data_IF_317045871359
#
_entry.id   IF_317045871359
#
_cell.length_a   1.000
_cell.length_b   1.000
_cell.length_c   1.000
_cell.angle_alpha   90.00
_cell.angle_beta   90.00
_cell.angle_gamma   90.00
#
_symmetry.space_group_name_H-M   'P 1'
#
loop_
_entity.id
_entity.type
_entity.pdbx_description
1 polymer ?
#
# COMPACT_ATOMS: atom_id res chain seq x y z
N UNK A 1 -23.49 3.84 63.91
CA UNK A 1 -23.30 2.88 62.81
C UNK A 1 -22.69 4.15 61.61
N UNK A 2 -22.29 5.36 61.48
CA UNK A 2 -21.86 6.20 60.52
C UNK A 2 -20.53 6.34 59.93
N UNK A 3 -19.65 5.26 60.50
CA UNK A 3 -18.22 4.96 60.03
C UNK A 3 -18.05 4.31 58.73
N UNK A 4 -19.00 3.38 58.21
CA UNK A 4 -18.90 2.57 57.31
C UNK A 4 -19.65 3.14 55.80
N UNK A 5 -21.11 3.76 56.30
CA UNK A 5 -21.21 4.75 55.26
C UNK A 5 -20.59 5.95 54.14
N UNK A 6 -19.38 6.47 55.36
CA UNK A 6 -18.78 7.58 54.81
C UNK A 6 -17.72 7.02 54.03
N UNK A 7 -16.89 5.33 54.61
CA UNK A 7 -16.28 4.66 53.74
C UNK A 7 -16.61 3.89 52.36
N UNK A 8 -17.59 3.60 52.27
CA UNK A 8 -18.77 3.21 50.83
C UNK A 8 -18.52 4.10 49.91
N UNK A 9 -19.27 5.84 50.26
CA UNK A 9 -19.16 6.73 49.89
C UNK A 9 -17.84 7.01 48.64
N UNK A 10 -16.74 6.93 49.80
CA UNK A 10 -15.37 7.41 49.46
C UNK A 10 -15.16 6.73 48.57
N UNK A 11 -14.65 5.30 48.50
CA UNK A 11 -14.54 3.83 47.93
C UNK A 11 -15.44 4.23 46.57
N UNK A 12 -16.68 4.11 46.91
CA UNK A 12 -17.89 4.31 45.34
C UNK A 12 -17.63 5.44 44.96
N UNK A 13 -17.40 6.66 45.19
CA UNK A 13 -16.72 7.67 44.34
C UNK A 13 -15.66 7.57 43.91
N UNK A 14 -14.63 7.25 44.36
CA UNK A 14 -13.28 6.80 43.94
C UNK A 14 -13.28 5.59 42.44
N UNK A 15 -14.44 4.45 42.69
CA UNK A 15 -14.23 3.59 41.67
C UNK A 15 -15.16 4.31 40.74
N UNK A 16 -16.33 5.03 40.34
CA UNK A 16 -17.23 5.98 39.48
C UNK A 16 -15.84 6.79 38.99
N UNK A 17 -15.11 7.57 39.99
CA UNK A 17 -14.09 8.49 38.95
C UNK A 17 -13.19 7.69 38.31
N UNK A 18 -12.53 6.87 38.69
CA UNK A 18 -11.59 5.48 38.21
C UNK A 18 -11.96 5.00 36.79
N UNK A 19 -13.57 4.69 36.92
CA UNK A 19 -14.17 4.33 35.84
C UNK A 19 -14.62 5.00 34.39
N UNK A 20 -14.65 6.51 35.24
CA UNK A 20 -15.10 7.70 34.15
C UNK A 20 -13.96 8.11 33.59
N UNK A 21 -12.67 8.26 34.11
CA UNK A 21 -11.33 8.41 33.74
C UNK A 21 -10.47 7.46 32.79
N UNK A 22 -10.63 6.06 33.30
CA UNK A 22 -10.60 5.21 32.14
C UNK A 22 -11.39 4.91 30.74
N UNK A 23 -12.83 5.35 30.78
CA UNK A 23 -13.58 5.68 30.02
C UNK A 23 -13.06 6.63 28.80
N UNK A 24 -12.66 7.66 29.60
CA UNK A 24 -12.03 8.88 28.78
C UNK A 24 -10.86 8.49 28.26
N UNK A 25 -9.80 7.63 29.14
CA UNK A 25 -8.70 7.16 28.19
C UNK A 25 -8.40 6.40 27.18
N UNK A 26 -9.71 5.38 27.47
CA UNK A 26 -9.86 4.21 26.08
C UNK A 26 -10.66 5.52 24.82
N UNK A 27 -11.58 6.07 24.91
CA UNK A 27 -12.13 7.28 24.19
C UNK A 27 -10.86 7.54 23.54
N UNK A 28 -10.31 8.28 24.20
CA UNK A 28 -8.78 9.21 23.51
C UNK A 28 -8.50 8.44 22.52
N UNK A 29 -7.62 7.07 23.68
CA UNK A 29 -7.08 5.85 22.50
C UNK A 29 -7.50 5.60 20.84
N UNK A 30 -8.42 5.26 21.59
CA UNK A 30 -9.62 5.17 19.58
C UNK A 30 -9.70 6.41 19.29
N UNK A 31 -9.52 7.77 19.53
CA UNK A 31 -10.01 8.69 18.84
C UNK A 31 -8.10 8.59 17.96
N UNK A 32 -7.15 8.47 18.54
CA UNK A 32 -5.74 8.12 17.72
C UNK A 32 -5.69 7.48 17.15
N UNK A 33 -5.79 5.82 17.44
CA UNK A 33 -6.00 5.15 16.54
C UNK A 33 -6.64 5.63 15.35
N UNK A 34 -8.18 6.15 15.41
CA UNK A 34 -8.96 6.15 14.36
C UNK A 34 -8.32 6.91 13.42
N UNK A 35 -7.45 8.12 13.72
CA UNK A 35 -6.91 9.80 13.19
C UNK A 35 -5.16 9.07 12.60
N UNK A 36 -4.85 7.92 13.04
CA UNK A 36 -3.57 7.14 12.35
C UNK A 36 -4.20 6.33 11.17
N UNK A 37 -5.35 5.99 10.94
CA UNK A 37 -5.81 5.48 9.21
C UNK A 37 -6.18 6.24 8.38
N UNK A 38 -6.49 7.41 9.17
CA UNK A 38 -6.95 8.68 7.64
C UNK A 38 -5.60 9.31 7.22
N UNK A 39 -4.65 8.97 7.93
CA UNK A 39 -2.96 9.94 7.09
C UNK A 39 -2.56 8.70 6.04
N UNK A 40 -3.09 7.72 5.57
CA UNK A 40 -2.48 6.99 4.54
C UNK A 40 -3.12 7.56 3.13
N UNK A 41 -3.54 8.07 3.19
CA UNK A 41 -3.77 8.99 1.51
C UNK A 41 -2.95 9.96 1.31
N UNK A 42 -1.90 9.60 1.00
CA UNK A 42 -0.85 10.71 -0.13
C UNK A 42 -1.86 10.52 -1.48
N UNK A 43 -1.05 11.67 -1.58
CA UNK A 43 -1.18 12.36 -3.64
C UNK A 43 0.34 11.96 -3.93
N UNK A 44 0.53 10.81 -3.98
CA UNK A 44 1.75 9.89 -4.42
C UNK A 44 2.50 10.63 -5.73
N UNK A 45 3.47 10.38 -5.89
CA UNK A 45 3.90 10.93 -7.50
C UNK A 45 2.77 10.81 -8.69
N UNK A 46 2.50 11.83 -9.21
CA UNK A 46 1.62 11.27 -10.54
C UNK A 46 2.38 11.29 -11.78
N UNK A 47 2.73 10.54 -12.28
CA UNK A 47 2.65 9.54 -13.24
C UNK A 47 2.31 10.65 -14.14
N UNK A 48 2.88 11.26 -15.42
CA UNK A 48 1.94 11.54 -16.21
C UNK A 48 1.16 10.88 -17.37
N UNK A 49 0.71 10.89 -18.14
CA UNK A 49 -0.50 9.65 -18.48
C UNK A 49 0.26 9.83 -19.96
N UNK A 50 0.80 8.95 -20.64
CA UNK A 50 1.34 8.70 -21.67
C UNK A 50 0.86 9.08 -23.24
N UNK A 51 1.64 9.48 -23.40
CA UNK A 51 0.56 10.38 -24.94
C UNK A 51 0.30 9.32 -25.61
N UNK A 52 -0.93 9.77 -26.72
CA UNK A 52 -1.59 9.05 -27.19
C UNK A 52 -0.69 8.07 -28.37
N UNK A 53 0.52 8.31 -28.65
CA UNK A 53 1.25 7.66 -29.61
C UNK A 53 2.31 6.97 -28.96
N UNK A 54 2.73 6.90 -27.90
CA UNK A 54 3.43 6.50 -26.81
C UNK A 54 3.92 5.11 -27.28
N UNK A 55 5.23 4.40 -27.27
CA UNK A 55 5.52 3.76 -27.66
C UNK A 55 6.34 2.93 -26.41
N UNK A 56 5.43 1.68 -25.83
CA UNK A 56 6.07 0.85 -24.81
C UNK A 56 7.78 0.27 -25.15
N UNK A 57 8.64 0.15 -24.17
CA UNK A 57 9.41 -0.67 -24.24
C UNK A 57 9.75 -1.55 -23.53
N UNK A 58 9.74 -3.03 -23.68
CA UNK A 58 9.83 -4.13 -22.83
C UNK A 58 11.46 -4.86 -22.69
N UNK A 59 11.70 -4.51 -21.42
CA UNK A 59 13.17 -4.36 -21.04
C UNK A 59 12.94 -5.56 -20.40
N UNK A 60 13.86 -6.57 -20.43
CA UNK A 60 14.62 -7.29 -19.32
C UNK A 60 15.47 -8.28 -20.17
N UNK A 61 15.19 -9.34 -19.23
CA UNK A 61 15.88 -10.96 -19.94
C UNK A 61 15.13 -12.07 -20.73
N UNK A 62 14.93 -12.98 -20.56
CA UNK A 62 14.86 -14.20 -21.41
C UNK A 62 13.08 -14.12 -21.69
N UNK A 63 12.51 -13.67 -20.22
CA UNK A 63 11.17 -13.88 -20.32
C UNK A 63 10.87 -13.04 -21.29
N UNK A 64 10.91 -12.02 -21.04
CA UNK A 64 10.79 -10.57 -21.80
C UNK A 64 11.11 -10.64 -23.44
N UNK A 65 12.17 -11.28 -23.39
CA UNK A 65 12.63 -11.89 -24.93
C UNK A 65 11.48 -13.15 -26.03
N UNK A 66 10.90 -13.57 -24.88
CA UNK A 66 10.06 -14.50 -25.06
C UNK A 66 10.79 -15.93 -25.16
N UNK A 67 11.85 -16.43 -24.44
CA UNK A 67 12.59 -17.82 -24.68
C UNK A 67 11.40 -18.96 -24.46
N UNK A 68 11.52 -19.56 -25.15
CA UNK A 68 10.25 -21.20 -25.20
C UNK A 68 8.83 -20.22 -25.84
N UNK A 69 8.64 -19.31 -26.13
CA UNK A 69 7.58 -18.75 -27.14
C UNK A 69 8.11 -18.58 -28.17
N UNK A 70 6.56 -18.81 -29.08
CA UNK A 70 6.70 -18.63 -30.83
C UNK A 70 7.16 -16.59 -30.64
N UNK A 71 7.66 -16.04 -31.30
CA UNK A 71 7.79 -14.70 -31.63
C UNK A 71 6.09 -13.99 -31.39
N UNK A 72 5.47 -14.63 -31.98
CA UNK A 72 3.92 -14.16 -31.77
C UNK A 72 3.65 -14.27 -30.03
N UNK A 73 3.77 -15.22 -29.76
CA UNK A 73 3.35 -15.54 -28.04
C UNK A 73 4.13 -15.49 -27.22
N UNK A 74 5.09 -14.32 -27.11
CA UNK A 74 6.33 -13.69 -26.50
C UNK A 74 5.60 -12.63 -25.75
N UNK A 75 5.94 -12.19 -24.21
CA UNK A 75 5.32 -11.09 -23.33
C UNK A 75 4.84 -10.40 -24.52
N UNK A 76 6.02 -9.45 -24.55
CA UNK A 76 5.81 -8.21 -25.83
C UNK A 76 4.53 -7.94 -26.87
N UNK A 77 5.14 -9.46 -27.56
CA UNK A 77 3.76 -9.55 -28.69
C UNK A 77 2.29 -9.80 -28.17
N UNK A 78 1.97 -10.24 -27.20
CA UNK A 78 0.83 -10.36 -26.19
C UNK A 78 0.54 -9.03 -25.70
N UNK A 79 1.64 -8.17 -24.99
CA UNK A 79 1.32 -7.14 -24.09
C UNK A 79 0.43 -6.26 -25.71
N UNK A 80 1.26 -5.83 -26.52
CA UNK A 80 1.25 -4.96 -27.75
C UNK A 80 -0.56 -4.85 -28.30
N UNK A 81 -1.23 -6.16 -28.59
CA UNK A 81 -2.59 -7.02 -28.88
C UNK A 81 -3.32 -6.46 -28.01
N UNK A 82 -3.01 -6.68 -26.19
CA UNK A 82 -3.50 -6.29 -25.35
C UNK A 82 -4.22 -4.66 -24.67
N UNK A 83 -2.79 -4.11 -25.30
CA UNK A 83 -2.82 -2.64 -24.94
C UNK A 83 -3.37 -1.52 -25.94
N UNK A 84 -3.28 -2.37 -27.40
CA UNK A 84 -3.40 -1.66 -28.93
C UNK A 84 -2.40 -0.91 -28.50
N UNK A 85 -1.55 -0.81 -28.28
CA UNK A 85 -0.03 0.39 -28.89
C UNK A 85 1.30 -0.49 -28.81
N UNK A 86 2.33 0.33 -29.84
CA UNK A 86 3.23 -0.59 -29.97
C UNK A 86 4.15 -0.81 -28.98
N UNK A 87 4.81 -1.91 -28.97
CA UNK A 87 5.55 -2.42 -27.86
C UNK A 87 7.35 -2.78 -28.65
N UNK A 88 7.93 -2.60 -28.11
CA UNK A 88 9.16 -2.96 -28.53
C UNK A 88 10.09 -3.88 -27.67
N UNK A 89 10.53 -5.41 -28.17
CA UNK A 89 10.81 -6.07 -27.86
C UNK A 89 12.70 -5.67 -27.55
N UNK A 90 12.85 -5.35 -26.06
CA UNK A 90 14.33 -5.36 -25.77
C UNK A 90 14.77 -6.24 -24.67
N UNK A 91 14.11 -7.30 -24.75
CA UNK A 91 14.85 -8.38 -23.61
C UNK A 91 15.80 -9.20 -24.71
N UNK A 92 16.68 -9.48 -23.54
CA UNK A 92 17.98 -10.02 -23.65
C UNK A 92 18.44 -11.35 -22.42
N UNK A 93 18.03 -12.78 -23.49
CA UNK A 93 18.28 -13.76 -22.67
C UNK A 93 19.51 -14.39 -21.82
N UNK A 94 19.79 -14.31 -20.55
CA UNK A 94 21.03 -14.15 -19.81
C UNK A 94 20.76 -12.66 -19.48
N UNK A 95 20.46 -11.58 -19.74
CA UNK A 95 21.46 -10.35 -19.06
C UNK A 95 20.62 -10.12 -17.88
N UNK A 96 21.44 -10.02 -16.95
CA UNK A 96 21.42 -9.43 -15.50
C UNK A 96 21.17 -7.73 -15.35
N UNK A 97 20.90 -7.79 -13.95
CA UNK A 97 20.42 -6.23 -13.51
C UNK A 97 21.81 -5.18 -14.14
N UNK A 98 22.95 -5.33 -13.84
CA UNK A 98 24.51 -4.71 -14.09
C UNK A 98 24.42 -4.13 -15.74
N UNK A 99 24.21 -5.20 -16.57
CA UNK A 99 24.07 -5.08 -17.83
C UNK A 99 23.14 -4.30 -18.37
N UNK A 100 22.08 -3.74 -17.70
CA UNK A 100 21.20 -3.53 -18.19
C UNK A 100 21.43 -1.78 -17.33
N UNK A 101 22.37 -1.35 -17.10
CA UNK A 101 22.43 -0.34 -16.12
C UNK A 101 23.52 0.60 -17.11
N UNK A 102 23.21 1.83 -17.05
CA UNK A 102 24.57 2.56 -17.85
C UNK A 102 25.53 3.48 -16.65
#
# INVERSE_FOLDING_TARGET
>A
MPRLEAAFYLLYGDKEMITKRNKLLVIGLLIVMASTVLTSCSSGARIPRLANNAVNLAFDDSLTFGTAATPEESYPAVLERLVGRRVVNAGVPGEVTGDGLC
#
